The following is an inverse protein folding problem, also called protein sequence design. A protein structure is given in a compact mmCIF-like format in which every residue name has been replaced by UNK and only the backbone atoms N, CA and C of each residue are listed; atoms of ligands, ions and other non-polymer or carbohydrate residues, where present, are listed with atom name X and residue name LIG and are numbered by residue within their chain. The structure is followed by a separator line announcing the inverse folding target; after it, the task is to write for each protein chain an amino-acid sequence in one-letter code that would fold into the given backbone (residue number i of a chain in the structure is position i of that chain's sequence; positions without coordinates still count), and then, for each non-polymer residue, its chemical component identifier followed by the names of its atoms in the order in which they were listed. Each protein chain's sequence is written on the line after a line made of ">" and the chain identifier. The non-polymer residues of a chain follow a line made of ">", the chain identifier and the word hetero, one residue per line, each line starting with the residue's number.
data_IF_605107732201
#
_entry.id   IF_605107732201
#
_cell.length_a   1.000
_cell.length_b   1.000
_cell.length_c   1.000
_cell.angle_alpha   90.00
_cell.angle_beta   90.00
_cell.angle_gamma   90.00
#
_symmetry.space_group_name_H-M   'P 1'
#
loop_
_entity.id
_entity.type
_entity.pdbx_description
1 polymer ?
#
# COMPACT_ATOMS: atom_id res chain seq x y z
N UNK A 1 -25.11 -22.46 -14.51
CA UNK A 1 -24.87 -21.42 -13.23
C UNK A 1 -23.83 -21.17 -12.49
N UNK A 2 -22.74 -20.98 -12.62
CA UNK A 2 -21.83 -21.50 -12.08
C UNK A 2 -21.45 -19.75 -10.78
N UNK A 3 -21.55 -20.39 -9.71
CA UNK A 3 -21.78 -19.15 -8.12
C UNK A 3 -20.37 -19.26 -8.02
N UNK A 4 -19.97 -17.96 -8.15
CA UNK A 4 -18.66 -16.88 -7.56
C UNK A 4 -18.71 -16.60 -5.88
N UNK A 5 -17.70 -17.87 -5.27
CA UNK A 5 -17.06 -17.68 -4.21
C UNK A 5 -16.01 -16.75 -4.17
N UNK A 6 -16.40 -15.24 -4.04
CA UNK A 6 -15.31 -14.43 -3.61
C UNK A 6 -15.20 -13.77 -2.02
N UNK A 7 -14.32 -14.76 -1.49
CA UNK A 7 -14.38 -14.11 -0.19
C UNK A 7 -13.10 -13.12 -0.20
N UNK A 8 -13.85 -12.11 0.12
CA UNK A 8 -12.75 -10.62 -0.16
C UNK A 8 -12.60 -10.56 1.61
N UNK A 9 -11.36 -11.11 1.72
CA UNK A 9 -10.63 -10.76 3.10
C UNK A 9 -9.90 -9.38 2.56
N UNK A 10 -10.28 -8.34 2.37
CA UNK A 10 -9.76 -7.04 2.05
C UNK A 10 -8.85 -6.84 3.49
N UNK A 11 -8.41 -7.99 4.17
CA UNK A 11 -7.93 -6.93 5.50
C UNK A 11 -6.22 -6.77 5.20
N UNK A 12 -5.58 -6.41 4.28
CA UNK A 12 -4.09 -5.34 3.86
C UNK A 12 -4.61 -4.11 4.33
N UNK A 13 -3.54 -3.80 5.23
CA UNK A 13 -3.47 -2.70 6.47
C UNK A 13 -2.00 -1.97 5.11
N UNK A 14 -2.03 -0.63 5.18
CA UNK A 14 -0.83 0.21 4.92
C UNK A 14 0.09 0.96 5.78
N UNK A 15 1.20 1.19 5.61
CA UNK A 15 1.99 2.45 6.43
C UNK A 15 2.03 3.94 5.20
N UNK A 16 1.17 5.23 5.70
CA UNK A 16 1.84 6.01 4.91
C UNK A 16 2.84 6.27 5.19
N UNK A 17 3.53 7.29 4.54
CA UNK A 17 4.84 7.74 4.93
C UNK A 17 4.81 9.25 4.28
N UNK A 18 4.77 10.60 4.59
CA UNK A 18 4.86 11.90 4.59
C UNK A 18 6.18 12.33 4.69
N UNK A 19 6.41 13.03 3.65
CA UNK A 19 7.45 13.95 3.63
C UNK A 19 7.38 15.14 4.64
N UNK A 20 8.55 15.78 5.10
CA UNK A 20 8.52 17.01 5.69
C UNK A 20 7.83 18.50 5.20
N UNK A 21 8.21 18.32 3.92
CA UNK A 21 8.07 19.74 3.35
C UNK A 21 6.40 19.88 2.53
N UNK A 22 5.50 18.77 3.68
CA UNK A 22 3.85 19.16 3.33
C UNK A 22 3.29 20.59 3.43
N UNK A 23 2.94 20.94 2.61
CA UNK A 23 2.35 22.62 2.71
C UNK A 23 1.24 22.16 2.02
N UNK A 24 0.14 22.95 2.64
CA UNK A 24 -1.53 23.47 2.49
C UNK A 24 -1.46 23.60 0.98
N UNK A 25 -2.70 22.75 0.34
CA UNK A 25 -2.78 23.30 -0.92
C UNK A 25 -1.51 22.58 -2.15
N UNK A 26 -0.09 22.06 -1.46
CA UNK A 26 0.92 21.64 -2.73
C UNK A 26 -0.09 20.07 -3.14
N UNK A 27 -0.45 19.63 -4.00
CA UNK A 27 -0.28 18.62 -4.53
C UNK A 27 1.20 17.48 -4.46
N UNK A 28 1.34 16.69 -4.15
CA UNK A 28 2.99 15.74 -4.19
C UNK A 28 1.99 14.38 -4.60
N UNK A 29 3.18 13.83 -5.21
CA UNK A 29 2.84 12.38 -6.18
C UNK A 29 2.90 11.80 -5.09
N UNK A 30 2.34 10.46 -5.36
CA UNK A 30 1.91 9.03 -4.61
C UNK A 30 2.88 8.21 -4.70
N UNK A 31 3.80 7.49 -4.06
CA UNK A 31 4.44 6.29 -4.54
C UNK A 31 3.83 5.01 -4.04
N UNK A 32 3.25 4.00 -4.97
CA UNK A 32 2.43 3.05 -4.17
C UNK A 32 3.47 2.00 -3.98
N UNK A 33 4.06 1.04 -2.59
CA UNK A 33 5.05 0.81 -2.54
C UNK A 33 4.51 -1.08 -2.45
N UNK A 34 4.90 -1.91 -2.99
CA UNK A 34 5.14 -3.52 -2.91
C UNK A 34 6.64 -3.84 -2.27
N UNK A 35 6.55 -4.52 -1.16
CA UNK A 35 8.00 -4.86 -0.59
C UNK A 35 8.28 -5.69 -1.51
N UNK A 36 9.90 -6.21 -1.05
CA UNK A 36 10.42 -7.37 -1.49
C UNK A 36 10.17 -8.85 -0.67
N UNK A 37 10.65 -9.56 -0.48
CA UNK A 37 10.36 -10.72 0.34
C UNK A 37 9.53 -12.22 -0.24
N UNK A 38 9.42 -11.99 -2.11
CA UNK A 38 8.84 -13.02 -2.32
C UNK A 38 7.17 -13.27 -2.47
N UNK A 39 6.86 -12.40 -1.46
CA UNK A 39 5.26 -12.25 -1.23
C UNK A 39 5.35 -13.59 -0.21
N UNK A 40 6.35 -14.19 0.43
CA UNK A 40 6.25 -14.89 2.03
C UNK A 40 7.04 -14.44 3.07
N UNK A 41 7.78 -12.86 2.50
CA UNK A 41 8.51 -12.91 4.29
C UNK A 41 8.14 -11.26 4.06
N UNK A 42 8.94 -10.24 5.16
CA UNK A 42 9.02 -9.38 5.70
C UNK A 42 7.08 -8.59 5.47
N UNK A 43 7.34 -7.47 6.03
CA UNK A 43 5.69 -6.04 5.66
C UNK A 43 6.58 -4.76 5.85
N UNK A 44 5.70 -4.15 5.30
CA UNK A 44 6.02 -2.14 5.48
C UNK A 44 6.35 -2.31 7.11
N UNK A 45 6.07 -2.76 7.97
CA UNK A 45 6.37 -2.71 9.37
C UNK A 45 7.56 -2.89 9.57
N UNK A 46 8.20 -3.37 9.10
CA UNK A 46 9.50 -4.00 9.34
C UNK A 46 10.76 -2.74 9.46
N UNK A 47 11.88 -3.01 9.54
CA UNK A 47 12.69 -1.55 10.51
C UNK A 47 13.75 -1.66 8.33
N UNK A 48 13.93 -2.60 8.28
CA UNK A 48 14.43 -2.58 6.31
C UNK A 48 13.46 -2.07 5.82
N UNK A 49 12.36 -2.54 5.55
CA UNK A 49 11.50 -1.64 4.23
C UNK A 49 11.04 -0.27 5.19
N UNK A 50 10.96 -0.42 6.29
CA UNK A 50 10.40 1.19 6.68
C UNK A 50 11.58 2.33 6.42
N UNK A 51 12.57 1.76 6.80
CA UNK A 51 14.27 2.73 6.62
C UNK A 51 14.00 3.34 5.08
N UNK A 52 14.38 2.07 3.95
CA UNK A 52 13.92 2.50 2.94
C UNK A 52 12.90 3.49 2.45
N UNK A 53 11.83 2.71 2.58
CA UNK A 53 10.69 4.15 1.92
C UNK A 53 10.76 5.10 2.47
N UNK A 54 11.07 5.63 3.88
CA UNK A 54 11.39 7.03 4.52
C UNK A 54 12.45 7.81 3.78
N UNK A 55 13.63 7.01 3.50
CA UNK A 55 14.85 7.31 2.78
C UNK A 55 14.54 8.01 1.32
N UNK A 56 13.28 6.91 0.44
CA UNK A 56 12.86 7.67 -0.78
C UNK A 56 12.21 8.51 -0.80
N UNK A 57 11.69 9.02 0.26
CA UNK A 57 10.12 9.69 0.48
C UNK A 57 10.41 11.35 0.85
N UNK A 58 11.86 11.07 1.92
CA UNK A 58 12.88 12.16 2.13
C UNK A 58 13.67 12.68 0.64
N UNK A 59 13.77 11.94 -0.08
CA UNK A 59 14.91 12.58 -1.31
C UNK A 59 14.19 13.20 -2.20
N UNK A 60 12.63 12.20 -2.82
CA UNK A 60 11.73 12.50 -4.13
C UNK A 60 10.51 13.39 -3.85
N UNK A 61 10.49 13.61 -2.36
CA UNK A 61 9.43 14.71 -2.07
C UNK A 61 8.18 14.34 -2.32
N UNK A 62 7.74 12.98 -1.74
CA UNK A 62 6.63 12.24 -2.61
C UNK A 62 5.79 11.44 -0.85
N UNK A 63 4.47 11.73 -1.41
CA UNK A 63 3.58 10.54 -0.55
C UNK A 63 3.93 9.01 -0.87
N UNK A 64 3.99 8.25 0.50
CA UNK A 64 4.70 7.06 0.04
C UNK A 64 3.11 6.11 0.38
N UNK A 65 3.10 5.31 -0.34
CA UNK A 65 1.72 3.93 0.77
C UNK A 65 2.52 2.79 0.39
N UNK A 66 3.12 1.66 1.84
CA UNK A 66 3.65 1.06 1.71
C UNK A 66 2.37 -0.21 1.82
N UNK A 67 2.18 -1.09 1.58
CA UNK A 67 0.99 -1.87 1.20
C UNK A 67 1.70 -2.90 1.95
N UNK A 68 0.52 -3.57 2.62
CA UNK A 68 1.09 -4.72 4.01
C UNK A 68 0.33 -6.57 2.82
N UNK A 69 0.94 -6.44 1.83
CA UNK A 69 0.40 -7.59 0.85
C UNK A 69 0.04 -8.72 1.27
N UNK A 70 -0.98 -9.85 1.17
CA UNK A 70 -1.09 -11.08 2.01
C UNK A 70 0.24 -12.39 1.55
N UNK A 71 0.77 -12.60 2.63
CA UNK A 71 1.89 -13.55 2.54
C UNK A 71 1.75 -15.23 2.41
N UNK A 72 2.16 -15.79 1.26
CA UNK A 72 2.08 -17.24 1.17
C UNK A 72 3.30 -17.87 2.22
N UNK A 73 2.86 -19.05 2.98
CA UNK A 73 1.53 -19.51 2.43
C UNK A 73 0.03 -19.39 2.86
N UNK A 74 0.76 -18.14 4.16
CA UNK A 74 -1.28 -17.90 4.83
C UNK A 74 -2.33 -17.53 4.12
N UNK A 75 -1.79 -16.51 3.57
CA UNK A 75 -2.60 -16.06 2.13
C UNK A 75 -2.00 -16.29 0.98
N UNK A 76 -2.52 -17.37 0.11
CA UNK A 76 -2.04 -18.07 -1.19
C UNK A 76 -1.81 -17.07 -2.40
N UNK A 77 -1.44 -17.24 -3.46
CA UNK A 77 -1.47 -16.35 -4.61
C UNK A 77 -3.17 -16.54 -5.12
N UNK A 78 -4.39 -15.35 -5.32
CA UNK A 78 -3.50 -14.54 -5.93
C UNK A 78 -3.58 -13.44 -4.55
N UNK A 79 -3.77 -13.78 -3.56
CA UNK A 79 -3.95 -12.81 -2.50
C UNK A 79 -2.70 -11.53 -2.60
N UNK A 80 -1.43 -11.73 -2.77
CA UNK A 80 -1.07 -10.49 -2.81
C UNK A 80 -1.13 -9.35 -3.81
N UNK A 81 -1.80 -10.12 -5.12
CA UNK A 81 -2.01 -9.31 -6.02
C UNK A 81 -3.35 -8.69 -6.12
N UNK A 82 -4.52 -9.27 -5.29
CA UNK A 82 -5.42 -8.69 -4.98
C UNK A 82 -5.50 -7.53 -4.34
N UNK A 83 -4.41 -7.62 -2.82
CA UNK A 83 -3.99 -6.73 -2.29
C UNK A 83 -3.15 -5.02 -2.49
N UNK A 84 -2.40 -5.76 -3.61
CA UNK A 84 -1.95 -4.46 -4.27
C UNK A 84 -2.70 -3.99 -4.80
N UNK A 85 -3.45 -4.58 -6.02
CA UNK A 85 -4.24 -4.03 -6.71
C UNK A 85 -5.78 -3.10 -5.79
N UNK A 86 -5.78 -3.25 -4.61
CA UNK A 86 -7.49 -2.75 -3.67
C UNK A 86 -6.54 -1.62 -3.39
N UNK A 87 -5.56 -1.77 -3.48
CA UNK A 87 -4.36 -0.69 -2.51
C UNK A 87 -4.54 0.67 -3.71
N UNK A 88 -3.84 0.15 -4.95
CA UNK A 88 -4.09 1.26 -6.35
C UNK A 88 -5.33 1.50 -6.60
N UNK A 89 -6.37 0.78 -6.58
CA UNK A 89 -7.72 1.36 -6.53
C UNK A 89 -7.72 2.60 -5.74
N UNK A 90 -8.24 2.49 -4.10
CA UNK A 90 -7.68 3.03 -3.44
C UNK A 90 -6.98 4.49 -3.12
N UNK A 91 -5.71 4.46 -3.45
CA UNK A 91 -5.32 5.88 -3.86
C UNK A 91 -5.78 6.16 -4.98
N UNK A 92 -6.54 5.85 -6.16
CA UNK A 92 -6.51 6.38 -7.23
C UNK A 92 -7.68 7.18 -6.82
N UNK A 93 -8.96 6.68 -5.88
CA UNK A 93 -10.03 6.91 -5.39
C UNK A 93 -9.68 8.33 -4.71
N UNK A 94 -8.56 8.11 -3.76
CA UNK A 94 -8.15 9.81 -3.13
C UNK A 94 -7.34 10.71 -3.57
N UNK A 95 -7.58 10.97 -5.08
CA UNK A 95 -6.73 11.72 -5.80
C UNK A 95 -6.91 13.34 -5.60
N UNK A 96 -8.10 13.29 -5.28
CA UNK A 96 -9.03 14.38 -4.56
C UNK A 96 -9.51 14.90 -3.40
N UNK A 97 -8.64 14.11 -2.19
CA UNK A 97 -9.24 14.46 -1.07
C UNK A 97 -11.01 13.77 -0.68
N UNK A 98 -11.15 13.27 -1.55
CA UNK A 98 -12.71 12.93 -1.16
C UNK A 98 -12.80 11.53 -1.71
N UNK A 99 -12.01 10.41 -1.06
CA UNK A 99 -12.04 8.84 -1.36
C UNK A 99 -12.80 8.73 0.20
N UNK A 100 -13.62 7.26 -0.06
CA UNK A 100 -13.69 6.92 1.31
C UNK A 100 -12.41 6.74 2.46
N UNK A 101 -12.99 7.34 3.53
CA UNK A 101 -11.82 6.77 4.21
C UNK A 101 -11.01 5.90 4.60
N UNK A 102 -10.05 5.36 5.53
CA UNK A 102 -9.48 4.36 5.80
C UNK A 102 -10.73 3.26 6.98
N UNK A 103 -10.75 2.63 6.59
CA UNK A 103 -11.99 1.73 7.24
C UNK A 103 -11.35 0.67 8.59
#
# INVERSE_FOLDING_TARGET
>A
MSSYHQTLTFLSSARIFLPKSLQPGRKLPVLLYIHGGAFCMESPFSTTFHNFVSTVVSAADVVAVSVDDGLFPDRPIPACYDDSWAASQWVSAHKDCNGPGPG
#
